data_IF_711015031782
#
_entry.id   IF_711015031782
#
_cell.length_a   1.000
_cell.length_b   1.000
_cell.length_c   1.000
_cell.angle_alpha   90.00
_cell.angle_beta   90.00
_cell.angle_gamma   90.00
#
_symmetry.space_group_name_H-M   'P 1'
#
loop_
_entity.id
_entity.type
_entity.pdbx_description
1 polymer ?
#
# COMPACT_ATOMS: atom_id res chain seq x y z
N UNK A 1 4.25 25.98 5.37
CA UNK A 1 3.36 26.01 6.17
C UNK A 1 2.23 26.68 5.91
N UNK A 2 1.09 26.30 5.02
CA UNK A 2 -0.14 27.88 5.53
C UNK A 2 -0.43 27.87 6.97
N UNK A 3 0.08 29.75 7.45
CA UNK A 3 -0.10 30.15 8.46
C UNK A 3 -1.76 30.05 8.58
N UNK A 4 -2.53 29.42 9.32
CA UNK A 4 -4.07 29.58 9.96
C UNK A 4 -4.48 28.39 10.01
N UNK A 5 -6.23 28.41 10.51
CA UNK A 5 -6.84 27.36 10.67
C UNK A 5 -6.97 26.76 9.67
N UNK A 6 -6.67 25.31 9.66
CA UNK A 6 -7.27 24.31 8.75
C UNK A 6 -8.72 23.78 8.68
N UNK A 7 -9.60 24.11 7.72
CA UNK A 7 -11.09 23.66 8.17
C UNK A 7 -10.87 22.69 7.32
N UNK A 8 -11.41 21.54 7.87
CA UNK A 8 -12.30 20.40 7.49
C UNK A 8 -13.81 20.20 6.61
N UNK A 9 -13.91 20.01 5.55
CA UNK A 9 -15.28 20.24 4.49
C UNK A 9 -15.21 18.95 3.85
N UNK A 10 -16.76 18.32 4.20
CA UNK A 10 -17.15 17.19 2.92
C UNK A 10 -17.72 17.51 1.78
N UNK A 11 -17.08 18.74 1.24
CA UNK A 11 -17.46 19.28 -0.09
C UNK A 11 -16.71 18.48 -0.82
N UNK A 12 -16.94 17.90 -1.56
CA UNK A 12 -16.00 16.87 -2.71
C UNK A 12 -16.12 17.29 -3.65
N UNK A 13 -14.44 17.85 -4.10
CA UNK A 13 -13.72 18.12 -5.23
C UNK A 13 -14.06 17.19 -6.53
N UNK A 14 -15.06 17.20 -7.59
CA UNK A 14 -14.87 15.92 -8.96
C UNK A 14 -13.71 16.80 -10.10
N UNK A 15 -12.58 16.12 -9.99
CA UNK A 15 -11.78 16.20 -10.78
C UNK A 15 -12.31 15.68 -12.21
N UNK A 16 -12.69 16.36 -13.15
CA UNK A 16 -13.28 15.84 -14.29
C UNK A 16 -11.72 16.31 -15.50
N UNK A 17 -11.57 15.46 -15.34
CA UNK A 17 -9.94 15.23 -16.82
C UNK A 17 -10.62 15.87 -18.02
N UNK A 18 -10.11 16.55 -18.50
CA UNK A 18 -10.69 17.48 -19.76
C UNK A 18 -9.41 17.39 -20.61
N UNK A 19 -9.04 15.98 -21.66
CA UNK A 19 -7.95 16.56 -22.77
C UNK A 19 -7.14 15.31 -22.25
N UNK A 20 -6.13 15.04 -23.37
CA UNK A 20 -5.42 13.85 -23.22
C UNK A 20 -4.24 13.94 -22.24
N UNK A 21 -4.19 13.17 -21.02
CA UNK A 21 -3.57 12.76 -19.74
C UNK A 21 -1.92 12.72 -20.61
N UNK A 22 -0.93 13.63 -20.29
CA UNK A 22 0.38 12.80 -20.99
C UNK A 22 0.96 12.34 -19.36
N UNK A 23 0.81 10.77 -19.83
CA UNK A 23 1.51 10.17 -18.11
C UNK A 23 3.14 10.79 -17.86
N UNK A 24 3.83 11.47 -18.98
CA UNK A 24 5.63 11.34 -18.69
C UNK A 24 5.72 13.21 -18.19
N UNK A 25 4.71 13.79 -18.40
CA UNK A 25 5.04 15.08 -17.97
C UNK A 25 5.54 15.34 -16.03
N UNK A 26 4.75 14.90 -15.50
CA UNK A 26 6.47 14.90 -14.22
C UNK A 26 7.41 14.43 -14.14
N UNK A 27 7.27 13.37 -14.81
CA UNK A 27 8.84 12.94 -14.95
C UNK A 27 9.80 13.94 -15.82
N UNK A 28 9.55 14.76 -16.95
CA UNK A 28 10.14 15.91 -17.36
C UNK A 28 10.27 16.85 -16.91
N UNK A 29 9.24 17.34 -16.14
CA UNK A 29 9.30 18.27 -15.13
C UNK A 29 10.71 17.88 -13.99
N UNK A 30 10.50 16.69 -13.38
CA UNK A 30 12.17 16.98 -12.59
C UNK A 30 13.25 16.30 -13.08
N UNK A 31 12.99 16.06 -13.97
CA UNK A 31 14.35 15.75 -15.03
C UNK A 31 14.96 17.04 -16.03
N UNK A 32 14.30 17.35 -16.16
CA UNK A 32 14.60 19.03 -16.17
C UNK A 32 14.70 20.20 -15.29
N UNK A 33 14.41 19.76 -14.12
CA UNK A 33 15.18 20.70 -13.33
C UNK A 33 16.20 20.17 -12.56
N UNK A 34 16.41 18.77 -12.48
CA UNK A 34 17.92 18.04 -11.95
C UNK A 34 19.16 18.66 -13.31
N UNK A 35 19.07 18.57 -14.53
CA UNK A 35 19.25 19.27 -16.00
C UNK A 35 19.98 20.40 -15.43
N UNK A 36 18.83 21.39 -15.08
CA UNK A 36 19.25 22.73 -14.48
C UNK A 36 20.30 22.64 -13.27
N UNK A 37 20.38 21.59 -12.77
CA UNK A 37 21.33 22.15 -11.58
C UNK A 37 21.00 22.33 -10.48
N UNK A 38 19.51 22.05 -10.31
CA UNK A 38 18.50 22.29 -9.37
C UNK A 38 18.76 20.73 -8.23
N UNK A 39 18.25 21.34 -7.19
CA UNK A 39 18.37 20.46 -5.63
C UNK A 39 16.74 20.14 -5.39
N UNK A 40 16.54 18.98 -5.85
CA UNK A 40 14.96 18.54 -4.83
C UNK A 40 14.72 19.13 -3.44
N UNK A 41 13.43 19.46 -3.69
CA UNK A 41 13.53 19.38 -1.85
C UNK A 41 12.54 18.36 -1.64
N UNK A 42 13.04 17.84 0.18
CA UNK A 42 12.23 16.33 0.47
C UNK A 42 10.68 15.55 -0.17
N UNK A 43 9.72 17.09 -0.29
CA UNK A 43 9.02 16.62 -1.35
C UNK A 43 8.64 15.99 -2.42
N UNK A 44 9.42 16.78 -3.36
CA UNK A 44 10.19 16.86 -4.53
C UNK A 44 10.69 15.56 -4.94
N UNK A 45 11.52 14.86 -4.26
CA UNK A 45 12.17 13.82 -4.15
C UNK A 45 11.44 12.30 -3.79
N UNK A 46 10.15 12.51 -2.86
CA UNK A 46 9.52 11.44 -2.87
C UNK A 46 8.66 11.50 -4.38
N UNK A 47 7.91 12.49 -4.48
CA UNK A 47 7.39 12.24 -6.05
C UNK A 47 7.94 11.98 -7.36
N UNK A 48 9.73 12.52 -6.92
CA UNK A 48 10.32 12.06 -8.67
C UNK A 48 10.59 10.64 -8.66
N UNK A 49 10.56 9.94 -7.09
CA UNK A 49 11.04 8.30 -6.92
C UNK A 49 9.64 7.59 -7.31
N UNK A 50 8.42 8.47 -7.06
CA UNK A 50 7.41 7.47 -7.28
C UNK A 50 7.03 7.97 -8.66
N UNK A 51 7.67 9.07 -9.85
CA UNK A 51 7.24 8.84 -10.87
C UNK A 51 8.64 7.81 -11.25
N UNK A 52 9.55 7.81 -11.32
CA UNK A 52 9.96 7.04 -11.73
C UNK A 52 9.67 5.05 -11.15
N UNK A 53 9.52 5.01 -10.44
CA UNK A 53 9.27 3.66 -10.14
C UNK A 53 7.61 3.43 -11.39
N UNK A 54 6.80 4.41 -11.37
CA UNK A 54 5.77 4.66 -12.57
C UNK A 54 5.60 4.03 -13.35
N UNK A 55 6.80 4.96 -14.00
CA UNK A 55 8.21 4.72 -15.55
C UNK A 55 8.76 3.34 -15.44
N UNK A 56 8.90 2.32 -14.25
CA UNK A 56 9.54 1.27 -14.24
C UNK A 56 10.88 1.46 -13.85
N UNK A 57 11.58 2.33 -14.00
CA UNK A 57 12.81 2.72 -13.82
C UNK A 57 13.38 2.34 -11.95
N UNK A 58 13.14 1.55 -12.16
CA UNK A 58 13.58 0.35 -10.62
C UNK A 58 14.70 0.90 -9.55
N UNK A 59 15.63 0.93 -10.44
CA UNK A 59 17.07 1.04 -10.08
C UNK A 59 17.15 2.84 -9.82
N UNK A 60 16.79 3.40 -10.42
CA UNK A 60 16.90 5.10 -10.15
C UNK A 60 15.91 5.21 -8.98
N UNK A 61 14.44 4.62 -9.03
CA UNK A 61 13.79 4.90 -8.03
C UNK A 61 14.08 4.31 -6.72
N UNK A 62 15.09 3.20 -6.38
CA UNK A 62 15.66 3.08 -5.40
C UNK A 62 16.90 3.51 -5.17
N UNK A 63 17.74 4.34 -5.81
CA UNK A 63 18.84 5.51 -5.21
C UNK A 63 17.90 6.65 -5.12
N UNK A 64 16.75 7.48 -5.80
CA UNK A 64 16.01 8.83 -5.47
C UNK A 64 15.48 8.34 -4.44
N UNK A 65 14.78 7.36 -3.79
CA UNK A 65 14.30 7.30 -2.25
C UNK A 65 14.71 6.76 -1.62
N UNK A 66 16.03 6.10 -1.46
CA UNK A 66 17.22 5.77 -0.75
C UNK A 66 17.61 7.17 -0.03
N UNK A 67 18.18 7.86 -0.91
CA UNK A 67 18.64 9.17 -0.46
C UNK A 67 17.83 10.20 0.12
N UNK A 68 16.70 9.97 -0.26
CA UNK A 68 15.09 10.98 0.41
C UNK A 68 15.37 10.71 1.75
N UNK A 69 15.01 9.13 1.77
CA UNK A 69 15.17 8.57 3.41
C UNK A 69 16.27 9.16 4.66
N UNK A 70 17.14 9.05 3.80
CA UNK A 70 18.52 9.80 4.96
C UNK A 70 17.87 11.42 5.09
N UNK A 71 17.30 12.43 4.27
CA UNK A 71 17.27 13.55 4.90
C UNK A 71 16.39 13.52 5.66
N UNK A 72 16.81 14.48 7.31
CA UNK A 72 16.38 14.85 8.30
C UNK A 72 14.79 15.37 8.09
N UNK A 73 14.91 16.61 7.13
CA UNK A 73 13.75 17.22 7.20
C UNK A 73 12.69 16.75 6.33
N UNK A 74 12.80 15.18 5.42
CA UNK A 74 11.31 14.70 4.90
C UNK A 74 10.10 14.71 6.21
N UNK A 75 8.85 14.54 5.56
CA UNK A 75 7.68 14.87 6.72
C UNK A 75 7.46 13.35 6.40
N UNK A 76 7.35 12.71 7.81
CA UNK A 76 6.78 11.52 8.06
C UNK A 76 5.89 10.67 7.38
N UNK A 77 4.93 10.88 6.73
CA UNK A 77 4.08 10.52 5.91
C UNK A 77 5.02 9.92 4.63
N UNK A 78 5.30 10.97 4.12
CA UNK A 78 6.48 10.76 3.21
C UNK A 78 7.58 10.05 3.36
N UNK A 79 8.10 9.76 4.59
CA UNK A 79 9.06 8.33 4.37
C UNK A 79 8.56 7.39 4.65
N UNK A 80 7.21 6.67 5.13
CA UNK A 80 6.84 5.48 5.32
C UNK A 80 6.44 5.52 3.98
N UNK A 81 5.10 6.73 3.38
CA UNK A 81 5.06 5.86 1.80
C UNK A 81 6.33 5.94 0.71
N UNK A 82 7.31 6.67 1.03
CA UNK A 82 9.08 6.25 0.44
C UNK A 82 9.46 4.78 0.67
N UNK A 83 9.35 4.21 1.68
CA UNK A 83 9.49 2.92 2.47
C UNK A 83 8.32 1.51 1.61
N UNK A 84 6.82 2.06 1.40
CA UNK A 84 6.01 1.57 0.70
C UNK A 84 6.79 1.40 -0.49
N UNK A 85 6.68 2.64 -1.02
CA UNK A 85 7.25 2.22 -3.17
C UNK A 85 8.33 1.68 -3.31
N UNK A 86 9.72 1.58 -1.78
CA UNK A 86 10.94 1.02 -2.02
C UNK A 86 10.61 -0.78 -1.94
N UNK A 87 9.48 -0.90 -1.35
CA UNK A 87 9.32 -1.92 -0.89
C UNK A 87 8.73 -2.67 -2.13
N UNK A 88 7.62 -2.00 -2.74
CA UNK A 88 7.06 -2.51 -3.97
C UNK A 88 8.18 -2.77 -5.58
N UNK A 89 9.17 -1.59 -5.60
CA UNK A 89 9.99 -1.69 -6.26
C UNK A 89 11.05 -2.86 -6.06
N UNK A 90 11.43 -3.37 -5.33
CA UNK A 90 12.26 -4.46 -4.93
C UNK A 90 11.50 -5.91 -5.45
N UNK A 91 10.30 -5.93 -5.16
CA UNK A 91 9.26 -6.89 -5.48
C UNK A 91 9.17 -6.91 -7.14
N UNK A 92 9.52 -5.70 -7.49
CA UNK A 92 9.21 -5.66 -9.14
C UNK A 92 10.38 -6.14 -10.02
N UNK A 93 11.41 -6.15 -8.90
CA UNK A 93 12.75 -6.57 -9.33
C UNK A 93 13.47 -8.00 -8.72
N UNK A 94 12.28 -8.68 -7.79
CA UNK A 94 12.36 -9.83 -7.55
C UNK A 94 13.01 -10.14 -6.28
N UNK A 95 13.53 -8.71 -5.54
CA UNK A 95 14.23 -8.73 -4.37
C UNK A 95 13.41 -8.97 -3.53
N UNK A 96 13.02 -9.86 -2.73
CA UNK A 96 12.19 -10.49 -1.96
C UNK A 96 12.34 -10.28 -0.34
N UNK A 97 13.53 -10.38 -0.27
CA UNK A 97 14.28 -9.83 1.30
C UNK A 97 14.17 -8.16 0.93
N UNK A 98 14.54 -7.44 0.42
CA UNK A 98 14.79 -5.90 0.39
C UNK A 98 13.63 -5.59 0.41
N UNK A 99 12.52 -5.80 0.23
CA UNK A 99 11.08 -5.69 -0.19
C UNK A 99 10.66 -5.78 1.30
N UNK A 100 10.52 -7.06 2.28
CA UNK A 100 10.52 -6.99 3.16
C UNK A 100 10.96 -5.72 4.46
N UNK A 101 12.54 -5.80 4.04
CA UNK A 101 13.41 -5.17 4.38
C UNK A 101 12.88 -3.76 4.72
N UNK A 102 12.68 -3.06 3.31
CA UNK A 102 11.71 -1.79 3.35
C UNK A 102 10.72 -1.32 4.06
N UNK A 103 9.57 -2.60 3.66
CA UNK A 103 8.33 -2.52 4.61
C UNK A 103 8.73 -2.53 6.37
N UNK A 104 9.61 -3.10 6.43
CA UNK A 104 9.15 -3.41 8.08
C UNK A 104 10.24 -2.29 8.51
N UNK A 105 10.86 -1.09 7.44
CA UNK A 105 12.27 -0.04 7.75
C UNK A 105 11.02 1.10 8.63
N UNK A 106 9.66 1.23 8.09
CA UNK A 106 9.08 2.25 8.04
C UNK A 106 8.66 1.94 9.52
N UNK A 107 8.39 0.75 10.14
CA UNK A 107 8.32 0.54 11.92
C UNK A 107 9.12 0.89 12.84
N UNK A 108 10.34 1.62 12.00
CA UNK A 108 11.50 2.12 12.89
C UNK A 108 11.21 4.10 13.44
N UNK A 109 10.10 4.22 12.41
CA UNK A 109 9.58 5.57 12.39
C UNK A 109 8.37 5.73 12.96
N UNK A 110 7.31 4.93 13.13
CA UNK A 110 6.14 5.01 13.57
C UNK A 110 5.28 3.46 13.76
N UNK A 111 3.94 3.61 14.13
CA UNK A 111 3.13 2.76 14.07
C UNK A 111 3.38 1.96 12.25
N UNK A 112 2.67 0.86 12.37
CA UNK A 112 2.72 0.09 11.17
C UNK A 112 1.20 0.60 10.40
N UNK A 113 1.33 0.82 9.42
CA UNK A 113 -0.03 1.82 8.38
C UNK A 113 -0.38 0.38 7.55
N UNK A 114 -1.41 -0.01 7.24
CA UNK A 114 -2.45 -0.76 7.07
C UNK A 114 -1.50 -1.30 5.56
N UNK A 115 -1.48 -0.82 4.83
CA UNK A 115 -0.72 -1.33 3.50
C UNK A 115 0.41 -1.86 3.62
N UNK A 116 1.05 -1.37 4.86
CA UNK A 116 2.88 -1.89 4.91
C UNK A 116 1.92 -3.34 5.76
N UNK A 117 1.15 -3.78 6.30
CA UNK A 117 0.64 -5.01 6.82
C UNK A 117 0.51 -5.51 5.98
N UNK A 118 -0.62 -5.07 4.99
CA UNK A 118 -0.84 -6.04 3.49
C UNK A 118 0.24 -6.80 3.48
N UNK A 119 1.17 -6.29 2.47
CA UNK A 119 2.31 -6.23 1.99
C UNK A 119 3.38 -7.12 2.43
N UNK A 120 3.45 -6.83 4.22
CA UNK A 120 3.99 -7.52 4.78
C UNK A 120 3.47 -9.28 4.87
N UNK A 121 1.86 -9.33 4.95
CA UNK A 121 1.66 -10.06 4.73
C UNK A 121 1.14 -11.15 3.78
N UNK A 122 1.10 -10.58 2.30
CA UNK A 122 1.44 -10.70 1.26
C UNK A 122 2.54 -11.44 0.57
N UNK A 123 3.75 -10.90 1.67
CA UNK A 123 5.30 -11.76 1.41
C UNK A 123 5.37 -12.95 2.28
N UNK A 124 4.58 -13.18 3.21
CA UNK A 124 4.83 -14.19 4.06
C UNK A 124 3.27 -15.45 3.24
N UNK A 125 2.42 -14.70 2.90
CA UNK A 125 1.97 -16.22 2.11
C UNK A 125 2.11 -16.62 0.92
N UNK A 126 2.68 -15.44 0.50
CA UNK A 126 3.79 -16.13 -0.98
C UNK A 126 5.03 -17.28 -0.81
N UNK A 127 5.28 -16.79 0.61
CA UNK A 127 6.02 -17.95 1.15
C UNK A 127 5.47 -19.32 2.03
N UNK A 128 4.59 -19.22 1.89
CA UNK A 128 3.70 -20.77 2.28
C UNK A 128 3.87 -20.70 3.79
N UNK A 129 3.86 -19.44 4.07
CA UNK A 129 3.43 -19.53 5.92
C UNK A 129 2.47 -18.21 6.14
N UNK A 130 1.01 -19.29 6.14
CA UNK A 130 -0.19 -18.80 6.04
C UNK A 130 -0.28 -18.41 7.53
N UNK A 131 0.17 -18.86 8.73
CA UNK A 131 -0.15 -18.83 9.93
C UNK A 131 0.79 -16.71 10.07
N UNK A 132 1.90 -16.67 9.89
CA UNK A 132 2.28 -15.28 9.81
C UNK A 132 1.70 -14.40 9.29
N UNK A 133 1.29 -14.88 7.52
CA UNK A 133 0.28 -13.80 6.73
C UNK A 133 -0.72 -13.65 7.75
N UNK A 134 -1.21 -14.39 8.48
CA UNK A 134 -2.82 -14.00 9.36
C UNK A 134 -2.80 -13.11 9.90
N UNK A 135 -1.33 -13.24 10.70
CA UNK A 135 -1.01 -12.27 12.05
C UNK A 135 -0.80 -10.75 10.94
N UNK A 136 0.04 -10.72 10.31
CA UNK A 136 0.01 -9.11 9.67
C UNK A 136 -1.34 -8.70 8.86
N UNK A 137 -1.91 -9.56 8.13
CA UNK A 137 -3.56 -9.30 7.83
C UNK A 137 -4.41 -9.06 8.90
N UNK A 138 -4.41 -9.61 10.16
CA UNK A 138 -5.13 -9.40 11.56
C UNK A 138 -4.64 -7.54 11.96
N UNK A 139 -3.37 -7.56 12.01
CA UNK A 139 -2.72 -5.81 12.23
C UNK A 139 -3.02 -5.38 11.26
N UNK A 140 -3.28 -4.82 10.06
CA UNK A 140 -3.75 -3.75 9.14
C UNK A 140 -5.69 -3.89 9.60
N UNK A 141 -6.49 -4.70 10.33
CA UNK A 141 -7.40 -4.54 10.80
C UNK A 141 -7.71 -3.42 11.88
N UNK A 142 -6.34 -3.54 12.49
CA UNK A 142 -6.38 -2.63 13.94
C UNK A 142 -6.01 -1.01 13.45
N UNK A 143 -5.77 -0.92 12.36
CA UNK A 143 -5.15 0.23 11.83
C UNK A 143 -6.31 1.26 11.69
N UNK A 144 -6.45 2.28 12.51
CA UNK A 144 -7.46 3.04 11.86
C UNK A 144 -7.80 3.75 10.58
N UNK A 145 -8.50 3.86 10.50
CA UNK A 145 -8.59 4.83 9.10
C UNK A 145 -8.93 6.38 9.65
N UNK A 146 -7.70 6.43 9.51
CA UNK A 146 -7.64 8.32 9.60
C UNK A 146 -7.36 9.45 8.58
N UNK A 147 -8.23 9.84 7.84
CA UNK A 147 -8.37 10.63 6.60
C UNK A 147 -7.86 12.11 7.09
N UNK A 148 -8.39 12.60 8.59
CA UNK A 148 -7.02 13.66 8.88
C UNK A 148 -5.47 13.68 8.89
N UNK A 149 -4.99 12.15 9.24
CA UNK A 149 -3.45 12.31 9.04
C UNK A 149 -2.57 12.26 7.87
N UNK A 150 -3.55 12.75 6.52
CA UNK A 150 -2.33 13.08 5.43
C UNK A 150 -1.76 12.22 4.89
N UNK A 151 -1.23 12.07 3.77
CA UNK A 151 -0.27 10.62 3.10
C UNK A 151 -0.85 10.34 1.95
N UNK A 152 -0.88 9.12 1.39
CA UNK A 152 -1.22 8.53 0.82
C UNK A 152 -1.54 7.04 1.81
N UNK A 153 -3.16 6.59 1.49
CA UNK A 153 -3.34 5.51 2.28
C UNK A 153 -4.51 4.59 1.39
N UNK A 154 -4.81 3.35 1.13
CA UNK A 154 -5.27 2.29 0.50
C UNK A 154 -6.31 1.93 1.48
N UNK A 155 -7.97 2.78 1.28
CA UNK A 155 -9.00 2.35 1.98
C UNK A 155 -9.17 1.01 2.31
N UNK A 156 -9.18 0.38 1.00
CA UNK A 156 -9.32 -1.16 1.07
C UNK A 156 -8.56 -1.96 1.97
N UNK A 157 -7.09 -1.55 2.30
CA UNK A 157 -6.12 -2.40 3.27
C UNK A 157 -6.78 -2.16 4.96
N UNK A 158 -7.71 -1.69 5.22
CA UNK A 158 -7.95 -1.29 6.51
C UNK A 158 -9.88 -2.41 6.43
N UNK A 159 -10.13 -3.17 5.31
CA UNK A 159 -11.06 -4.21 5.71
C UNK A 159 -10.72 -5.44 4.39
N UNK A 160 -11.80 -4.61 2.99
CA UNK A 160 -11.67 -6.01 2.32
C UNK A 160 -10.50 -6.86 1.83
N UNK A 161 -9.19 -5.79 1.29
CA UNK A 161 -7.96 -6.82 1.52
C UNK A 161 -7.70 -7.82 2.70
N UNK A 162 -7.22 -7.27 3.82
CA UNK A 162 -7.36 -7.88 5.09
C UNK A 162 -8.07 -9.03 5.32
N UNK A 163 -9.41 -8.72 4.78
CA UNK A 163 -10.79 -9.83 5.28
C UNK A 163 -10.04 -11.15 4.25
N UNK A 164 -9.97 -10.97 2.79
CA UNK A 164 -10.22 -11.30 1.79
C UNK A 164 -8.31 -12.64 2.05
N UNK A 165 -7.58 -11.82 2.61
CA UNK A 165 -6.59 -13.01 2.55
C UNK A 165 -6.60 -13.57 3.94
N UNK A 166 -6.96 -12.89 5.12
CA UNK A 166 -7.32 -13.85 6.41
C UNK A 166 -8.10 -15.64 6.05
N UNK A 167 -9.04 -14.93 5.35
CA UNK A 167 -9.62 -16.13 4.80
C UNK A 167 -8.81 -17.13 3.99
N UNK A 168 -7.93 -16.88 2.91
CA UNK A 168 -6.77 -17.87 2.61
C UNK A 168 -6.02 -18.08 3.44
N UNK A 169 -5.78 -17.66 4.34
CA UNK A 169 -4.44 -17.64 5.03
C UNK A 169 -5.30 -19.42 6.23
N UNK A 170 -6.33 -19.00 6.57
CA UNK A 170 -7.42 -19.63 7.62
C UNK A 170 -7.48 -20.96 6.73
N UNK A 171 -8.23 -20.74 5.38
CA UNK A 171 -8.19 -22.20 4.59
C UNK A 171 -6.85 -22.95 4.35
N UNK A 172 -5.95 -22.16 4.36
CA UNK A 172 -4.80 -23.08 4.41
C UNK A 172 -3.95 -23.78 5.33
N UNK A 173 -4.48 -23.01 6.78
CA UNK A 173 -4.61 -23.78 7.84
C UNK A 173 -5.42 -24.52 8.20
N UNK A 174 -5.91 -25.30 7.43
CA UNK A 174 -7.03 -26.39 7.30
C UNK A 174 -8.38 -25.63 8.84
N UNK A 175 -8.57 -24.45 8.43
CA UNK A 175 -9.74 -24.05 9.94
C UNK A 175 -10.58 -23.35 8.98
N UNK A 176 -11.77 -24.44 8.28
CA UNK A 176 -12.61 -23.93 7.09
C UNK A 176 -13.78 -22.48 7.83
N UNK A 177 -14.08 -22.93 9.04
CA UNK A 177 -14.62 -21.65 9.83
C UNK A 177 -14.16 -20.63 10.10
N UNK A 178 -13.08 -20.51 10.45
CA UNK A 178 -12.27 -19.03 10.57
C UNK A 178 -12.50 -18.46 8.93
N UNK A 179 -12.20 -19.52 7.89
CA UNK A 179 -12.11 -18.98 7.17
C UNK A 179 -13.35 -18.45 5.97
N UNK A 180 -14.49 -18.94 7.04
CA UNK A 180 -15.47 -18.44 5.69
C UNK A 180 -16.53 -17.46 6.96
N UNK A 181 -15.55 -17.33 8.06
CA UNK A 181 -16.02 -15.89 9.14
C UNK A 181 -15.12 -14.84 8.00
N UNK A 182 -14.34 -15.06 7.92
CA UNK A 182 -13.42 -14.17 7.26
C UNK A 182 -14.36 -13.74 5.82
N UNK A 183 -14.40 -14.66 4.87
CA UNK A 183 -15.27 -14.45 3.71
C UNK A 183 -16.26 -13.45 3.89
N UNK A 184 -16.99 -13.95 4.62
CA UNK A 184 -18.70 -13.21 5.12
C UNK A 184 -18.25 -11.90 5.37
N UNK A 185 -17.05 -11.40 5.70
CA UNK A 185 -16.92 -10.12 6.48
C UNK A 185 -16.08 -9.25 5.05
N UNK A 186 -15.34 -10.00 4.16
CA UNK A 186 -15.30 -9.79 2.77
C UNK A 186 -16.47 -9.45 1.68
N UNK A 187 -17.18 -10.25 1.92
CA UNK A 187 -18.82 -9.57 1.40
C UNK A 187 -19.50 -8.85 1.74
N UNK A 188 -20.00 -8.31 3.44
CA UNK A 188 -20.36 -7.38 3.39
C UNK A 188 -19.50 -6.45 3.32
N UNK A 189 -18.61 -5.66 2.56
CA UNK A 189 -17.94 -5.01 2.16
C UNK A 189 -18.30 -4.91 0.42
N UNK A 190 -17.80 -5.75 -0.26
CA UNK A 190 -18.19 -5.52 -1.43
C UNK A 190 -18.60 -7.26 -1.85
N UNK A 191 -20.25 -7.31 -1.76
CA UNK A 191 -20.76 -8.58 -2.37
C UNK A 191 -20.51 -8.78 -4.12
N UNK A 192 -20.40 -7.65 -5.19
CA UNK A 192 -21.00 -8.39 -6.43
C UNK A 192 -18.79 -8.53 -6.96
N UNK A 193 -18.01 -8.68 -5.90
CA UNK A 193 -16.41 -8.62 -5.92
C UNK A 193 -16.09 -10.24 -6.63
N UNK A 194 -15.63 -10.28 -7.82
CA UNK A 194 -15.41 -11.56 -8.45
C UNK A 194 -14.73 -12.95 -7.68
N UNK A 195 -14.08 -12.07 -6.83
CA UNK A 195 -13.79 -13.31 -5.69
C UNK A 195 -14.10 -13.17 -4.58
N UNK A 196 -15.12 -12.59 -4.01
CA UNK A 196 -16.16 -13.19 -3.24
C UNK A 196 -17.08 -13.98 -3.75
N UNK A 197 -17.49 -13.79 -4.77
CA UNK A 197 -18.35 -15.14 -5.61
C UNK A 197 -17.57 -16.08 -6.04
N UNK A 198 -16.44 -16.49 -5.89
CA UNK A 198 -15.94 -17.22 -6.03
C UNK A 198 -15.35 -18.03 -4.75
N UNK A 199 -15.11 -17.21 -3.86
CA UNK A 199 -14.82 -18.19 -2.46
C UNK A 199 -16.42 -18.86 -1.58
N UNK A 200 -17.60 -17.74 -2.02
CA UNK A 200 -18.78 -18.36 -1.94
C UNK A 200 -19.27 -19.57 -2.59
N UNK A 201 -18.94 -19.68 -3.97
CA UNK A 201 -19.05 -21.05 -4.57
C UNK A 201 -18.05 -22.18 -3.80
N UNK A 202 -17.04 -22.15 -3.84
CA UNK A 202 -15.61 -22.65 -3.50
C UNK A 202 -16.23 -22.94 -1.56
N UNK A 203 -16.44 -22.21 -1.03
CA UNK A 203 -16.83 -23.06 0.87
C UNK A 203 -18.32 -23.54 0.59
N UNK A 204 -19.25 -23.38 -0.87
CA UNK A 204 -20.55 -24.27 -0.59
C UNK A 204 -19.99 -25.62 -1.08
N UNK A 205 -19.08 -26.47 -1.98
CA UNK A 205 -18.66 -27.14 -2.75
C UNK A 205 -18.20 -27.93 -1.94
N UNK A 206 -16.76 -27.33 -1.35
CA UNK A 206 -15.78 -28.02 -0.65
C UNK A 206 -16.43 -28.35 1.18
N UNK A 207 -17.31 -27.49 1.51
CA UNK A 207 -17.38 -27.53 3.08
C UNK A 207 -18.68 -27.40 3.66
N UNK A 208 -19.82 -27.36 2.40
CA UNK A 208 -20.56 -27.03 2.59
C UNK A 208 -21.57 -25.99 3.59
N UNK A 209 -20.86 -24.73 3.32
CA UNK A 209 -20.97 -23.57 4.21
C UNK A 209 -21.54 -22.39 3.27
N UNK A 210 -22.75 -21.69 3.38
CA UNK A 210 -23.65 -20.79 2.85
C UNK A 210 -23.48 -19.66 3.85
#
# INVERSE_FOLDING_TARGET
>A
IPEGNIIYSDVVIQHRKCGKSDPDRNLRIYEKMLAGGETLEPRHQLYYGRELYYHQRYPETEAVLVEFLKNPSGWLENKIDACFVLGQCYRKMGEKKSALEAFLYSLTMDVPRAEICCEVGKIFLERELPRQAAYWYGQALTVPLDKKKGGFFMAECHGFVPYMQLCVCYDRMGCPEQAFFFHKKAREQKTEDPGVLYNQKYFREKYGLE
#
